data_IF_322166909551
#
_entry.id   IF_322166909551
#
_cell.length_a   1.000
_cell.length_b   1.000
_cell.length_c   1.000
_cell.angle_alpha   90.00
_cell.angle_beta   90.00
_cell.angle_gamma   90.00
#
_symmetry.space_group_name_H-M   'P 1'
#
loop_
_entity.id
_entity.type
_entity.pdbx_description
1 polymer ?
#
# COMPACT_ATOMS: atom_id res chain seq x y z
N UNK A 1 -5.02 38.23 31.27
CA UNK A 1 -4.50 37.81 30.28
C UNK A 1 -3.34 36.37 30.51
N UNK A 2 -3.91 35.85 31.41
CA UNK A 2 -3.16 34.53 31.96
C UNK A 2 -3.86 33.11 31.13
N UNK A 3 -5.08 33.34 30.93
CA UNK A 3 -6.07 32.64 30.51
C UNK A 3 -5.97 32.53 28.59
N UNK A 4 -5.79 33.79 28.11
CA UNK A 4 -5.09 33.75 26.34
C UNK A 4 -4.03 33.07 26.22
N UNK A 5 -3.13 33.05 27.28
CA UNK A 5 -1.41 32.48 27.08
C UNK A 5 -1.57 30.87 27.42
N UNK A 6 -2.18 30.69 28.02
CA UNK A 6 -2.58 29.23 28.14
C UNK A 6 -3.41 28.44 27.41
N UNK A 7 -4.01 28.48 26.70
CA UNK A 7 -4.67 28.54 25.45
C UNK A 7 -4.03 28.41 24.26
N UNK A 8 -3.18 29.61 24.01
CA UNK A 8 -2.15 29.00 23.05
C UNK A 8 -1.26 28.69 22.96
N UNK A 9 -0.30 27.99 24.30
CA UNK A 9 0.18 27.09 24.01
C UNK A 9 -0.43 25.71 24.19
N UNK A 10 -1.27 25.42 24.19
CA UNK A 10 -2.02 24.15 24.24
C UNK A 10 -2.60 23.97 22.75
N UNK A 11 -2.47 24.91 22.21
CA UNK A 11 -2.47 24.92 20.40
C UNK A 11 -1.30 24.72 19.87
N UNK A 12 -0.37 25.38 20.21
CA UNK A 12 1.30 25.13 19.50
C UNK A 12 1.67 24.02 19.97
N UNK A 13 1.30 23.02 21.29
CA UNK A 13 1.20 21.95 21.36
C UNK A 13 1.07 21.06 20.69
N UNK A 14 -0.58 21.04 20.39
CA UNK A 14 -1.14 19.91 19.68
C UNK A 14 -0.90 20.12 18.44
N UNK A 15 -0.84 21.55 17.62
CA UNK A 15 0.01 21.26 16.56
C UNK A 15 1.30 20.94 15.98
N UNK A 16 2.33 21.10 17.14
CA UNK A 16 3.34 20.17 16.88
C UNK A 16 3.55 18.39 17.24
N UNK A 17 2.44 18.23 18.03
CA UNK A 17 2.64 17.05 17.66
C UNK A 17 1.66 16.36 16.64
N UNK A 18 1.10 17.21 15.87
CA UNK A 18 0.27 16.44 15.16
C UNK A 18 1.13 16.53 13.63
N UNK A 19 1.55 17.83 13.80
CA UNK A 19 2.80 17.58 12.44
C UNK A 19 3.50 16.76 12.61
N UNK A 20 4.75 16.38 14.27
CA UNK A 20 5.79 15.32 14.50
C UNK A 20 4.49 13.99 13.76
N UNK A 21 3.42 13.79 14.24
CA UNK A 21 2.61 12.34 14.14
C UNK A 21 2.63 12.39 12.30
N UNK A 22 2.11 13.28 11.53
CA UNK A 22 2.07 13.40 10.00
C UNK A 22 3.61 13.24 9.47
N UNK A 23 4.83 13.46 10.19
CA UNK A 23 5.99 13.31 9.45
C UNK A 23 6.14 11.56 9.84
N UNK A 24 5.82 11.38 11.31
CA UNK A 24 6.39 10.14 11.79
C UNK A 24 5.95 8.54 10.94
N UNK A 25 4.83 9.08 10.65
CA UNK A 25 3.74 7.86 10.39
C UNK A 25 3.91 7.35 9.57
N UNK A 26 4.70 7.88 8.02
CA UNK A 26 4.66 7.24 7.00
C UNK A 26 6.26 6.82 6.87
N UNK A 27 7.29 7.04 7.94
CA UNK A 27 8.11 6.74 7.61
C UNK A 27 8.25 5.06 8.47
N UNK A 28 7.67 4.95 9.46
CA UNK A 28 6.87 3.84 9.99
C UNK A 28 6.43 2.47 9.16
N UNK A 29 5.09 3.36 8.33
CA UNK A 29 4.72 3.14 7.63
C UNK A 29 5.35 2.35 6.25
N UNK A 30 6.65 2.90 5.91
CA UNK A 30 7.42 2.37 4.80
C UNK A 30 8.35 1.22 5.83
N UNK A 31 9.12 1.74 6.47
CA UNK A 31 9.54 0.56 7.32
C UNK A 31 8.93 -1.12 8.03
N UNK A 32 7.48 -1.06 8.36
CA UNK A 32 7.02 -2.01 7.87
C UNK A 32 6.70 -2.55 6.47
N UNK A 33 6.66 -1.89 5.47
CA UNK A 33 6.55 -2.61 4.14
C UNK A 33 8.10 -3.46 4.06
N UNK A 34 8.57 -3.21 4.59
CA UNK A 34 10.04 -3.78 4.31
C UNK A 34 10.16 -5.09 5.48
N UNK A 35 9.80 -4.59 6.02
CA UNK A 35 9.67 -5.99 7.47
C UNK A 35 8.52 -6.49 7.51
N UNK A 36 7.41 -7.05 6.56
CA UNK A 36 6.56 -7.62 7.41
C UNK A 36 5.98 -8.24 9.04
N UNK A 37 7.18 -8.96 9.59
CA UNK A 37 7.16 -9.83 10.58
C UNK A 37 6.70 -8.78 11.67
N UNK A 38 7.42 -7.76 11.75
CA UNK A 38 7.67 -6.41 13.03
C UNK A 38 6.36 -5.84 12.75
N UNK A 39 5.97 -5.90 11.58
CA UNK A 39 4.11 -5.45 11.29
C UNK A 39 3.24 -6.11 12.21
N UNK A 40 3.49 -7.82 11.64
CA UNK A 40 1.80 -8.10 12.14
C UNK A 40 2.12 -8.38 13.55
N UNK A 41 3.40 -8.57 13.92
CA UNK A 41 3.28 -8.73 15.89
C UNK A 41 3.06 -7.56 16.23
N UNK A 42 3.67 -6.45 15.59
CA UNK A 42 3.18 -5.16 16.49
C UNK A 42 1.46 -4.98 16.46
N UNK A 43 0.81 -4.84 15.24
CA UNK A 43 -0.51 -5.34 14.70
C UNK A 43 -0.99 -5.85 15.93
N UNK A 44 -0.75 -7.24 16.55
CA UNK A 44 -1.57 -8.11 17.39
C UNK A 44 -1.39 -7.50 18.67
N UNK A 45 -0.25 -6.65 19.12
CA UNK A 45 0.19 -6.03 20.47
C UNK A 45 -0.44 -4.75 20.63
N UNK A 46 -0.62 -3.89 19.69
CA UNK A 46 -1.37 -2.50 19.84
C UNK A 46 -1.67 -1.80 18.32
N UNK A 47 -2.98 -2.91 18.07
CA UNK A 47 -3.78 -2.70 17.20
C UNK A 47 -4.24 -1.03 16.77
N UNK A 48 -4.31 -0.12 17.81
CA UNK A 48 -5.05 1.19 17.99
C UNK A 48 -4.28 2.41 17.03
N UNK A 49 -2.89 1.88 18.10
CA UNK A 49 -1.32 2.58 17.45
C UNK A 49 -0.84 2.08 15.79
N UNK A 50 -1.65 1.22 15.63
CA UNK A 50 -1.09 0.68 14.04
C UNK A 50 -2.08 1.32 13.27
N UNK A 51 -2.94 1.42 13.61
CA UNK A 51 -4.30 2.11 12.79
C UNK A 51 -4.38 3.49 13.10
N UNK A 52 -3.37 4.17 14.18
CA UNK A 52 -3.29 5.76 14.28
C UNK A 52 -2.10 5.98 13.35
N UNK A 53 -1.04 4.99 12.71
CA UNK A 53 0.62 5.36 12.08
C UNK A 53 -0.18 4.88 10.58
N UNK A 54 -1.32 4.01 10.33
CA UNK A 54 -2.02 3.95 8.84
C UNK A 54 -2.21 4.97 8.74
N UNK A 55 -3.16 5.78 9.29
CA UNK A 55 -3.87 6.83 9.39
C UNK A 55 -3.12 7.87 9.38
N UNK A 56 -2.35 8.07 9.77
CA UNK A 56 -1.18 8.98 9.84
C UNK A 56 -0.26 9.09 8.45
N UNK A 57 -0.30 8.03 7.73
CA UNK A 57 0.82 8.02 6.38
C UNK A 57 -0.32 8.22 5.67
N UNK A 58 -1.86 7.95 5.61
CA UNK A 58 -2.96 7.68 4.97
C UNK A 58 -2.62 9.57 4.33
N UNK A 59 -3.48 10.43 5.64
CA UNK A 59 -3.44 11.86 5.52
C UNK A 59 -2.05 12.27 4.69
N UNK A 60 -0.84 12.21 5.17
CA UNK A 60 0.03 12.50 4.91
C UNK A 60 0.68 12.41 3.03
N UNK A 61 -0.08 11.08 2.86
CA UNK A 61 0.01 10.51 1.17
C UNK A 61 -0.68 11.49 0.71
N UNK A 62 -2.01 11.58 1.26
CA UNK A 62 -3.25 12.12 0.81
C UNK A 62 -3.24 13.92 0.36
N UNK A 63 -2.14 14.58 1.34
CA UNK A 63 -1.90 15.81 1.10
C UNK A 63 -1.17 16.57 0.11
N UNK A 64 -0.14 15.52 0.37
CA UNK A 64 1.02 14.94 -1.05
C UNK A 64 0.58 15.12 -1.99
N UNK A 65 -0.31 13.75 -2.56
CA UNK A 65 -0.93 13.85 -3.83
C UNK A 65 -1.78 15.02 -4.12
N UNK A 66 -2.77 15.28 -3.13
CA UNK A 66 -4.06 16.13 -3.62
C UNK A 66 -2.93 17.63 -4.04
N UNK A 67 -1.88 17.84 -3.25
CA UNK A 67 -1.51 19.49 -3.74
C UNK A 67 -0.67 18.88 -5.24
N UNK A 68 0.07 17.93 -5.48
CA UNK A 68 0.65 17.75 -6.53
C UNK A 68 -0.52 17.55 -7.87
N UNK A 69 -1.75 17.07 -7.42
CA UNK A 69 -2.62 17.00 -8.58
C UNK A 69 -3.35 18.50 -8.57
N UNK A 70 -3.35 19.31 -7.70
CA UNK A 70 -3.45 20.90 -7.56
C UNK A 70 -3.13 21.45 -9.16
N UNK A 71 -1.11 21.08 -8.67
CA UNK A 71 -0.59 22.10 -9.72
C UNK A 71 -0.76 21.27 -10.96
N UNK A 72 -1.29 20.18 -11.23
CA UNK A 72 -1.17 19.40 -12.81
C UNK A 72 -2.61 20.23 -13.63
N UNK A 73 -3.54 20.31 -12.33
CA UNK A 73 -4.49 21.27 -12.70
C UNK A 73 -4.52 22.74 -13.31
N UNK A 74 -3.14 23.09 -14.21
CA UNK A 74 -2.98 23.97 -14.24
C UNK A 74 -3.91 24.99 -15.62
N UNK A 75 -4.50 24.61 -15.44
CA UNK A 75 -5.76 24.34 -16.78
C UNK A 75 -7.09 24.95 -16.52
N UNK A 76 -7.37 24.74 -14.79
CA UNK A 76 -8.71 25.16 -14.33
C UNK A 76 -8.13 26.75 -13.95
N UNK A 77 -8.84 27.64 -14.51
CA UNK A 77 -8.70 28.88 -14.29
C UNK A 77 -9.05 29.32 -12.77
N UNK A 78 -8.13 29.99 -11.95
CA UNK A 78 -8.60 30.26 -10.49
C UNK A 78 -9.06 31.05 -10.24
N UNK A 79 -10.38 31.51 -11.28
CA UNK A 79 -11.85 32.53 -11.27
C UNK A 79 -13.05 31.46 -11.50
N UNK A 80 -12.56 30.24 -11.01
CA UNK A 80 -13.64 29.09 -11.12
C UNK A 80 -13.72 28.47 -9.55
N UNK A 81 -15.32 28.52 -9.24
CA UNK A 81 -15.17 28.40 -7.67
C UNK A 81 -16.65 29.10 -7.33
N UNK A 82 -16.74 29.08 -5.82
CA UNK A 82 -18.07 29.44 -5.30
C UNK A 82 -17.53 29.80 -3.95
N UNK A 83 -18.69 30.57 -3.59
CA UNK A 83 -18.46 31.40 -2.18
C UNK A 83 -19.46 30.28 -1.48
N UNK A 84 -18.31 30.50 -0.28
CA UNK A 84 -18.97 29.41 0.93
C UNK A 84 -20.07 30.25 1.77
N UNK A 85 -20.76 29.95 2.65
CA UNK A 85 -21.73 29.81 4.00
C UNK A 85 -20.73 31.73 4.32
N UNK A 86 -20.21 31.72 4.78
CA UNK A 86 -18.86 32.73 5.06
C UNK A 86 -18.45 33.91 4.34
N UNK A 87 -18.96 33.51 2.83
CA UNK A 87 -18.44 34.35 2.00
C UNK A 87 -16.79 34.29 1.63
N UNK A 88 -16.51 33.26 1.94
CA UNK A 88 -15.12 33.27 1.54
C UNK A 88 -15.32 31.72 -0.08
N UNK A 89 -14.38 32.84 -0.63
CA UNK A 89 -13.89 31.88 -2.01
C UNK A 89 -13.18 30.87 -2.28
N UNK A 90 -14.18 29.54 -2.21
CA UNK A 90 -13.39 28.05 -2.24
C UNK A 90 -13.27 27.85 -4.18
N UNK A 91 -11.89 27.38 -4.15
CA UNK A 91 -11.43 27.50 -5.40
C UNK A 91 -12.12 26.17 -6.04
N UNK A 92 -12.41 25.96 -7.25
CA UNK A 92 -13.12 24.65 -7.95
C UNK A 92 -12.00 23.70 -8.43
N UNK A 93 -10.28 24.20 -8.40
CA UNK A 93 -9.41 23.34 -8.55
C UNK A 93 -8.85 22.60 -6.90
N UNK A 94 -9.11 23.30 -6.00
CA UNK A 94 -8.80 22.56 -4.43
C UNK A 94 -9.74 21.39 -4.57
N UNK A 95 -10.73 21.57 -4.91
CA UNK A 95 -11.71 20.96 -4.93
C UNK A 95 -11.53 19.37 -5.30
N UNK A 96 -11.35 19.51 -6.60
CA UNK A 96 -10.97 18.42 -7.72
C UNK A 96 -10.47 17.85 -7.56
N UNK A 97 -8.59 18.63 -6.89
CA UNK A 97 -7.55 17.91 -6.58
C UNK A 97 -7.94 17.10 -4.77
N UNK A 98 -8.55 17.29 -4.19
CA UNK A 98 -9.05 16.68 -2.95
C UNK A 98 -9.85 15.84 -3.46
N UNK A 99 -10.74 15.32 -4.47
CA UNK A 99 -11.48 14.20 -4.61
C UNK A 99 -10.51 13.48 -5.28
N UNK A 100 -9.85 13.99 -6.33
CA UNK A 100 -9.00 12.73 -7.01
C UNK A 100 -8.30 12.48 -6.41
N UNK A 101 -7.30 13.04 -5.74
CA UNK A 101 -6.61 12.63 -4.44
C UNK A 101 -6.81 11.42 -3.28
N UNK A 102 -8.20 11.77 -2.97
CA UNK A 102 -8.93 11.08 -2.12
C UNK A 102 -9.13 9.64 -2.88
N UNK A 103 -9.29 9.60 -4.09
CA UNK A 103 -9.79 7.91 -4.95
C UNK A 103 -8.41 7.51 -5.41
N UNK A 104 -7.19 8.02 -5.86
CA UNK A 104 -5.74 7.74 -6.06
C UNK A 104 -5.07 7.18 -4.87
N UNK A 105 -5.50 8.11 -3.55
CA UNK A 105 -5.23 7.19 -2.32
C UNK A 105 -5.82 5.69 -2.02
N UNK A 106 -7.20 6.06 -1.97
CA UNK A 106 -7.99 4.78 -2.20
C UNK A 106 -7.33 3.69 -3.06
N UNK A 107 -7.40 3.87 -4.22
CA UNK A 107 -6.32 2.95 -5.04
C UNK A 107 -4.98 2.15 -4.90
N UNK A 108 -4.41 3.08 -4.32
CA UNK A 108 -3.30 2.76 -4.40
C UNK A 108 -3.18 2.09 -3.22
N UNK A 109 -3.85 2.03 -1.85
CA UNK A 109 -3.77 1.64 -0.85
C UNK A 109 -4.60 0.45 -1.45
N UNK A 110 -5.40 -0.16 -2.19
CA UNK A 110 -5.75 -1.37 -2.77
C UNK A 110 -4.36 -2.56 -3.16
N UNK A 111 -4.36 -1.49 -4.13
CA UNK A 111 -2.90 -2.28 -4.86
C UNK A 111 -1.63 -2.58 -4.12
N UNK A 112 -1.47 -1.97 -3.11
CA UNK A 112 -0.57 -2.51 -1.96
C UNK A 112 -1.22 -3.77 -1.19
N UNK A 113 -2.44 -3.82 -0.70
CA UNK A 113 -3.01 -4.72 -0.21
C UNK A 113 -2.94 -5.82 -1.46
N UNK A 114 -3.32 -6.04 -2.32
CA UNK A 114 -3.10 -6.68 -3.85
C UNK A 114 -1.49 -7.41 -3.78
N UNK A 115 -0.71 -6.21 -3.55
CA UNK A 115 0.89 -7.21 -3.76
C UNK A 115 1.22 -7.92 -2.87
N UNK A 116 0.97 -7.08 -1.32
CA UNK A 116 1.22 -7.96 0.07
C UNK A 116 0.48 -9.46 -0.68
N UNK A 117 -0.85 -9.56 -0.70
CA UNK A 117 -1.56 -10.77 -0.45
C UNK A 117 -0.40 -11.81 -1.62
N UNK A 118 -0.38 -11.34 -2.61
CA UNK A 118 0.39 -11.83 -3.44
C UNK A 118 2.17 -12.27 -3.31
N UNK A 119 2.43 -11.66 -2.60
CA UNK A 119 3.81 -11.73 -1.45
C UNK A 119 3.35 -12.73 -0.81
N UNK A 120 2.83 -12.73 0.26
CA UNK A 120 2.31 -13.70 0.93
C UNK A 120 2.03 -15.23 0.48
N UNK A 121 1.49 -15.19 -0.60
CA UNK A 121 1.28 -16.50 -1.70
C UNK A 121 2.47 -17.02 -2.20
N UNK A 122 3.39 -16.11 -2.74
CA UNK A 122 4.39 -16.47 -3.33
C UNK A 122 5.90 -17.02 -1.84
N UNK A 123 5.47 -16.45 -1.04
CA UNK A 123 6.32 -17.18 0.25
C UNK A 123 6.11 -18.46 0.76
N UNK A 124 4.40 -18.82 1.24
CA UNK A 124 3.89 -20.17 0.80
C UNK A 124 4.31 -21.54 0.36
N UNK A 125 3.81 -20.85 -1.16
CA UNK A 125 4.37 -21.54 -1.83
C UNK A 125 5.79 -21.67 -2.06
N UNK A 126 6.95 -20.97 -1.88
CA UNK A 126 8.75 -21.00 -1.62
C UNK A 126 8.53 -22.27 -0.05
N UNK A 127 7.95 -21.81 1.11
CA UNK A 127 8.17 -23.05 1.80
C UNK A 127 7.59 -24.18 1.68
N UNK A 128 6.54 -24.25 0.98
CA UNK A 128 6.36 -25.61 0.70
C UNK A 128 6.87 -26.48 -0.20
N UNK A 129 7.61 -25.95 -1.16
CA UNK A 129 8.54 -26.31 -2.36
C UNK A 129 9.90 -27.24 -1.41
N UNK A 130 10.06 -25.64 -0.37
CA UNK A 130 11.26 -26.06 0.42
C UNK A 130 10.90 -27.76 1.10
N UNK A 131 10.01 -27.59 2.03
CA UNK A 131 9.29 -28.78 2.24
C UNK A 131 9.19 -30.05 1.50
N UNK A 132 8.85 -30.00 0.23
CA UNK A 132 9.02 -30.83 -0.48
C UNK A 132 10.23 -31.62 -0.70
N UNK A 133 10.91 -30.60 -1.30
CA UNK A 133 12.45 -31.11 -1.80
C UNK A 133 12.90 -32.37 -0.49
N UNK A 134 12.64 -31.64 0.90
CA UNK A 134 13.46 -32.48 2.16
C UNK A 134 12.72 -33.38 2.21
N UNK A 135 11.81 -33.89 1.72
CA UNK A 135 11.06 -35.40 1.77
C UNK A 135 11.24 -36.04 0.42
N UNK A 136 11.06 -35.76 0.06
CA UNK A 136 11.02 -36.51 -1.64
C UNK A 136 12.05 -36.35 -2.32
N UNK A 137 12.50 -37.46 -2.61
CA UNK A 137 13.93 -37.99 -3.24
C UNK A 137 13.78 -37.11 -5.19
N UNK A 138 14.76 -36.44 -5.13
CA UNK A 138 14.59 -35.67 -6.67
C UNK A 138 13.88 -36.48 -7.69
N UNK A 139 14.44 -37.87 -8.00
CA UNK A 139 13.61 -38.68 -8.95
C UNK A 139 11.60 -38.69 -8.62
N UNK A 140 11.73 -38.29 -7.55
CA UNK A 140 10.00 -38.46 -7.62
C UNK A 140 9.47 -37.06 -7.97
N UNK A 141 9.78 -35.61 -7.33
CA UNK A 141 9.74 -34.57 -7.84
C UNK A 141 9.99 -34.24 -8.99
N UNK A 142 11.16 -33.99 -9.90
CA UNK A 142 10.74 -34.44 -11.51
C UNK A 142 9.95 -35.33 -11.97
N UNK A 143 9.51 -36.05 -11.76
CA UNK A 143 8.45 -36.78 -12.55
C UNK A 143 6.88 -36.00 -12.25
N UNK A 144 7.01 -35.33 -10.68
CA UNK A 144 5.80 -34.31 -10.89
C UNK A 144 6.07 -33.46 -11.14
N UNK A 145 7.08 -32.44 -11.81
CA UNK A 145 7.08 -31.08 -12.47
C UNK A 145 6.93 -31.82 -13.44
N UNK A 146 7.41 -32.79 -14.61
CA UNK A 146 7.29 -33.62 -15.82
C UNK A 146 5.74 -33.69 -16.03
N UNK A 147 4.98 -34.31 -14.93
CA UNK A 147 3.48 -34.50 -15.01
C UNK A 147 2.24 -33.22 -15.40
N UNK A 148 2.89 -32.24 -14.29
CA UNK A 148 2.39 -30.99 -14.11
C UNK A 148 2.31 -30.09 -15.53
N UNK A 149 3.32 -29.73 -16.06
CA UNK A 149 4.15 -29.38 -17.31
C UNK A 149 3.01 -29.93 -18.77
N UNK A 150 2.82 -31.38 -18.66
CA UNK A 150 2.37 -31.82 -19.44
C UNK A 150 0.77 -31.77 -19.18
N UNK A 151 0.55 -31.93 -18.21
CA UNK A 151 -1.25 -31.03 -18.02
C UNK A 151 -1.36 -29.82 -18.28
N UNK A 152 -0.41 -28.90 -18.05
CA UNK A 152 -0.47 -27.74 -18.78
C UNK A 152 -0.16 -27.46 -20.48
N UNK A 153 0.80 -28.30 -21.03
CA UNK A 153 0.63 -27.95 -22.04
C UNK A 153 -0.78 -28.74 -22.99
N UNK A 154 -1.71 -29.95 -22.09
CA UNK A 154 -2.59 -30.11 -22.98
C UNK A 154 -3.88 -29.08 -22.88
N UNK A 155 -3.62 -27.73 -21.94
CA UNK A 155 -4.49 -26.84 -22.01
C UNK A 155 -4.12 -25.36 -23.08
N UNK A 156 -5.44 -25.17 -24.11
CA UNK A 156 -4.95 -24.90 -25.21
C UNK A 156 -5.21 -22.80 -24.65
N UNK A 157 -5.31 -23.01 -23.79
CA UNK A 157 -5.94 -21.45 -22.88
C UNK A 157 -4.97 -21.48 -21.97
N UNK A 158 -4.11 -20.89 -21.82
CA UNK A 158 -3.62 -20.50 -20.53
C UNK A 158 -3.96 -19.16 -19.64
N UNK A 159 -3.94 -19.24 -18.53
CA UNK A 159 -3.88 -17.72 -17.89
C UNK A 159 -2.70 -17.08 -17.35
N UNK A 160 -2.56 -15.76 -17.36
CA UNK A 160 -1.35 -15.04 -17.35
C UNK A 160 -0.78 -15.78 -15.90
N UNK A 161 -1.30 -16.24 -15.03
CA UNK A 161 -0.29 -17.18 -14.40
C UNK A 161 0.27 -18.36 -14.12
N UNK A 162 -0.69 -19.53 -15.11
CA UNK A 162 -0.20 -20.68 -15.11
C UNK A 162 0.98 -20.29 -16.59
N UNK A 163 1.19 -19.73 -17.00
CA UNK A 163 1.77 -18.96 -18.00
C UNK A 163 3.33 -18.84 -17.39
N UNK A 164 3.24 -18.47 -16.30
CA UNK A 164 4.42 -18.21 -15.43
C UNK A 164 4.67 -18.74 -14.85
N UNK A 165 3.93 -19.95 -14.44
CA UNK A 165 3.98 -20.75 -13.63
C UNK A 165 4.72 -22.10 -14.80
N UNK A 166 4.57 -22.09 -15.74
CA UNK A 166 5.29 -22.98 -17.23
C UNK A 166 6.87 -22.56 -16.99
N UNK A 167 6.86 -21.23 -17.30
CA UNK A 167 8.42 -20.93 -17.35
C UNK A 167 9.47 -21.00 -16.15
N UNK A 168 8.59 -21.46 -15.00
CA UNK A 168 9.12 -22.01 -13.85
C UNK A 168 9.74 -23.31 -13.17
N UNK A 169 8.55 -23.99 -14.12
CA UNK A 169 8.62 -25.21 -13.78
C UNK A 169 9.84 -25.83 -14.94
N UNK A 170 10.00 -25.17 -16.00
CA UNK A 170 10.90 -25.46 -17.72
C UNK A 170 12.53 -24.86 -16.90
N UNK A 171 12.10 -23.87 -16.11
CA UNK A 171 13.80 -23.45 -15.70
C UNK A 171 14.44 -24.19 -14.38
N UNK A 172 13.37 -24.63 -13.72
CA UNK A 172 13.50 -25.79 -12.66
C UNK A 172 14.07 -27.53 -13.41
N UNK A 173 13.14 -28.02 -14.30
CA UNK A 173 13.72 -29.03 -15.09
C UNK A 173 14.90 -29.13 -15.53
N UNK A 174 15.48 -27.61 -16.36
CA UNK A 174 16.91 -27.94 -16.74
C UNK A 174 18.21 -27.50 -16.13
N UNK A 175 18.09 -27.53 -14.17
CA UNK A 175 19.20 -27.65 -13.45
C UNK A 175 19.32 -29.23 -12.69
#
# INVERSE_FOLDING_TARGET
>A
MGVTMFESIIKYLLLFVFIGWLTISPMIFAYWHFIPQLRDDFIKSHETIAQAVYLGAFLTGFIIISTGLEHLLFFVPESWGWLDGDGEYIQLKWFLSFIVGFFVMGYLGFLLEQYDNHRKQNQLMRIELSAYRKITPRSELIKCYQQRLEELEQHSYFSPDEEQEKEILKHLLSG
#
